data_IF_922471898341
#
_entry.id   IF_922471898341
#
_cell.length_a   1.000
_cell.length_b   1.000
_cell.length_c   1.000
_cell.angle_alpha   90.00
_cell.angle_beta   90.00
_cell.angle_gamma   90.00
#
_symmetry.space_group_name_H-M   'P 1'
#
loop_
_entity.id
_entity.type
_entity.pdbx_description
1 polymer ?
#
# COMPACT_ATOMS: atom_id res chain seq x y z
N UNK A 1 9.40 -18.39 7.58
CA UNK A 1 8.41 -19.60 6.59
C UNK A 1 9.40 -19.33 5.47
N UNK A 2 10.11 -18.78 5.05
CA UNK A 2 11.08 -18.20 3.92
C UNK A 2 11.65 -19.83 3.22
N UNK A 3 11.94 -20.91 4.20
CA UNK A 3 12.60 -22.34 3.44
C UNK A 3 11.68 -22.74 2.62
N UNK A 4 10.17 -22.88 3.12
CA UNK A 4 8.89 -23.10 2.26
C UNK A 4 8.37 -22.48 1.35
N UNK A 5 8.97 -21.60 0.65
CA UNK A 5 8.42 -20.86 -0.47
C UNK A 5 9.27 -20.76 -1.12
N UNK A 6 10.82 -21.16 -0.95
CA UNK A 6 11.88 -21.18 -1.97
C UNK A 6 11.30 -23.06 -2.35
N UNK A 7 10.56 -23.69 -1.95
CA UNK A 7 10.38 -25.41 -2.31
C UNK A 7 8.97 -25.64 -2.70
N UNK A 8 8.08 -24.13 -2.94
CA UNK A 8 6.68 -24.10 -3.23
C UNK A 8 6.81 -24.82 -5.07
N UNK A 9 6.40 -26.24 -5.33
CA UNK A 9 6.21 -26.46 -7.09
C UNK A 9 5.46 -25.21 -7.51
N UNK A 10 4.60 -24.80 -6.84
CA UNK A 10 4.03 -23.77 -8.28
C UNK A 10 4.32 -22.66 -8.16
N UNK A 11 5.34 -21.92 -7.39
CA UNK A 11 5.96 -20.69 -7.59
C UNK A 11 7.39 -20.96 -8.19
N UNK A 12 8.21 -22.44 -8.18
CA UNK A 12 9.27 -22.52 -9.06
C UNK A 12 9.05 -22.60 -10.27
N UNK A 13 7.94 -22.86 -10.50
CA UNK A 13 7.33 -23.53 -12.30
C UNK A 13 7.65 -21.57 -13.01
N UNK A 14 7.11 -20.91 -12.27
CA UNK A 14 7.16 -19.64 -12.87
C UNK A 14 8.49 -19.02 -12.40
N UNK A 15 9.28 -19.21 -11.97
CA UNK A 15 10.54 -18.65 -11.56
C UNK A 15 11.73 -19.55 -11.74
N UNK A 16 12.18 -20.09 -12.73
CA UNK A 16 12.91 -21.19 -12.94
C UNK A 16 14.19 -20.08 -13.84
N UNK A 17 15.47 -20.60 -13.73
CA UNK A 17 16.43 -20.44 -14.64
C UNK A 17 16.23 -20.10 -15.90
N UNK A 18 16.11 -18.78 -16.57
CA UNK A 18 16.05 -18.41 -18.05
C UNK A 18 14.54 -18.32 -18.23
N UNK A 19 13.88 -18.31 -17.41
CA UNK A 19 12.37 -17.61 -17.55
C UNK A 19 12.54 -16.48 -16.95
N UNK A 20 12.61 -15.63 -17.95
CA UNK A 20 12.34 -14.15 -17.85
C UNK A 20 11.42 -13.35 -17.61
N UNK A 21 10.48 -13.88 -16.77
CA UNK A 21 8.73 -13.32 -16.89
C UNK A 21 8.36 -12.60 -15.81
N UNK A 22 7.57 -11.91 -15.68
CA UNK A 22 7.36 -11.15 -14.80
C UNK A 22 6.94 -11.23 -13.43
N UNK A 23 6.87 -12.82 -13.73
CA UNK A 23 6.09 -13.28 -12.25
C UNK A 23 6.70 -13.60 -10.72
N UNK A 24 7.71 -13.91 -10.95
CA UNK A 24 8.80 -13.96 -10.11
C UNK A 24 8.92 -12.31 -9.98
N UNK A 25 9.74 -11.36 -10.50
CA UNK A 25 9.63 -10.00 -10.04
C UNK A 25 8.14 -9.55 -9.25
N UNK A 26 6.84 -9.66 -9.58
CA UNK A 26 5.87 -9.30 -9.47
C UNK A 26 5.88 -9.39 -7.78
N UNK A 27 6.06 -11.26 -7.69
CA UNK A 27 5.88 -12.18 -5.98
C UNK A 27 7.02 -11.44 -5.21
N UNK A 28 8.73 -11.18 -5.72
CA UNK A 28 9.01 -10.27 -5.04
C UNK A 28 8.69 -9.05 -4.20
N UNK A 29 8.04 -8.25 -5.20
CA UNK A 29 8.04 -6.53 -4.75
C UNK A 29 6.79 -6.11 -3.97
N UNK A 30 5.60 -7.40 -4.26
CA UNK A 30 4.83 -7.99 -3.50
C UNK A 30 4.63 -8.04 -2.21
N UNK A 31 5.74 -9.26 -1.98
CA UNK A 31 5.79 -9.74 -0.80
C UNK A 31 6.68 -8.40 0.23
N UNK A 32 7.56 -7.77 -0.30
CA UNK A 32 8.82 -6.60 -0.25
C UNK A 32 7.25 -5.82 0.32
N UNK A 33 6.11 -5.44 -0.45
CA UNK A 33 5.23 -4.07 0.25
C UNK A 33 4.67 -4.54 1.23
N UNK A 34 3.94 -5.84 1.57
CA UNK A 34 3.00 -6.65 2.65
C UNK A 34 4.41 -6.58 3.91
N UNK A 35 5.38 -6.95 3.44
CA UNK A 35 6.43 -7.10 4.69
C UNK A 35 6.35 -5.27 5.08
N UNK A 36 6.92 -4.16 4.36
CA UNK A 36 7.05 -3.53 5.06
C UNK A 36 5.79 -2.82 5.84
N UNK A 37 4.85 -3.06 5.04
CA UNK A 37 3.18 -2.81 6.00
C UNK A 37 3.13 -3.20 6.94
N UNK A 38 3.51 -4.30 7.19
CA UNK A 38 2.97 -5.13 8.76
C UNK A 38 4.22 -4.66 9.59
N UNK A 39 5.25 -4.54 8.79
CA UNK A 39 6.07 -3.67 9.93
C UNK A 39 5.91 -2.05 10.29
N UNK A 40 4.93 -1.28 9.45
CA UNK A 40 4.63 0.11 9.84
C UNK A 40 3.26 -0.16 10.93
N UNK A 41 2.71 -1.25 10.54
CA UNK A 41 1.43 -1.50 11.55
C UNK A 41 1.87 -2.14 12.98
N UNK A 42 3.05 -3.06 13.22
CA UNK A 42 3.47 -2.78 14.32
C UNK A 42 4.40 -1.94 15.07
N UNK A 43 4.45 -0.92 14.43
CA UNK A 43 5.09 0.40 14.70
C UNK A 43 3.98 1.30 15.31
N UNK A 44 2.70 0.93 14.68
CA UNK A 44 1.37 1.90 15.31
C UNK A 44 1.67 2.16 16.88
N UNK A 45 1.50 3.30 17.93
CA UNK A 45 0.92 3.12 18.86
C UNK A 45 -0.57 3.37 18.95
N UNK A 46 -1.09 2.68 19.78
CA UNK A 46 -2.42 3.04 20.19
C UNK A 46 -2.73 4.79 21.02
N UNK A 47 -1.41 5.48 20.96
CA UNK A 47 -2.34 6.68 21.65
C UNK A 47 -2.55 7.74 20.64
N UNK A 48 -3.55 8.62 21.06
CA UNK A 48 -4.13 9.53 20.22
C UNK A 48 -3.42 10.26 19.60
N UNK A 49 -3.46 10.79 18.17
CA UNK A 49 -2.44 11.97 17.83
C UNK A 49 -2.61 13.30 18.65
N UNK A 50 -4.21 13.52 18.00
CA UNK A 50 -4.88 14.77 18.73
C UNK A 50 -5.35 14.64 19.83
N UNK A 51 -5.69 15.27 20.34
CA UNK A 51 -6.63 15.89 21.61
C UNK A 51 -8.05 15.67 21.30
N UNK A 52 -8.22 16.88 20.36
CA UNK A 52 -9.53 17.13 19.41
C UNK A 52 -10.11 16.90 18.15
N UNK A 53 -10.59 15.91 17.95
CA UNK A 53 -11.26 15.68 16.46
C UNK A 53 -11.75 16.52 15.69
N UNK A 54 -11.25 16.83 14.64
CA UNK A 54 -12.20 17.90 13.61
C UNK A 54 -12.24 17.38 12.47
N UNK A 55 -13.44 17.61 12.13
CA UNK A 55 -14.17 17.20 10.47
C UNK A 55 -12.89 18.10 9.52
N UNK A 56 -12.68 18.94 9.34
CA UNK A 56 -11.95 19.22 8.51
C UNK A 56 -10.57 18.68 7.71
N UNK A 57 -10.85 18.24 6.25
CA UNK A 57 -10.09 17.40 5.50
C UNK A 57 -8.77 17.97 5.98
N UNK A 58 -7.81 19.02 6.07
CA UNK A 58 -6.85 19.85 6.21
C UNK A 58 -6.07 18.71 7.82
N UNK A 59 -7.36 17.91 8.54
CA UNK A 59 -6.81 17.72 9.54
C UNK A 59 -5.72 16.50 9.26
N UNK A 60 -6.12 15.86 8.00
CA UNK A 60 -6.01 14.28 7.65
C UNK A 60 -4.50 14.56 7.28
N UNK A 61 -4.16 15.98 6.53
CA UNK A 61 -2.96 16.13 5.77
C UNK A 61 -1.59 16.81 7.21
N UNK A 62 -2.33 17.55 8.53
CA UNK A 62 -2.14 17.52 9.74
C UNK A 62 -1.65 16.16 10.48
N UNK A 63 -2.52 15.79 10.25
CA UNK A 63 -1.94 14.15 10.51
C UNK A 63 -1.00 12.77 10.39
N UNK A 64 -0.96 13.46 8.75
CA UNK A 64 0.18 12.70 8.05
C UNK A 64 1.54 13.52 8.21
N UNK A 65 1.18 14.76 8.91
CA UNK A 65 2.72 15.97 9.23
C UNK A 65 3.25 15.32 10.67
N UNK A 66 1.97 15.40 11.22
CA UNK A 66 2.54 15.00 12.72
C UNK A 66 3.09 13.58 12.99
N UNK A 67 2.55 12.41 12.06
CA UNK A 67 2.94 11.12 12.14
C UNK A 67 4.18 10.96 11.90
N UNK A 68 4.78 11.81 10.54
CA UNK A 68 6.21 11.63 10.32
C UNK A 68 7.28 12.77 11.52
N UNK A 69 6.43 13.08 12.23
CA UNK A 69 7.49 13.92 13.26
C UNK A 69 7.31 12.70 14.75
N UNK A 70 6.10 12.56 14.99
CA UNK A 70 6.01 11.25 16.40
C UNK A 70 6.46 10.01 16.00
N UNK A 71 6.46 9.65 14.67
CA UNK A 71 6.94 8.31 14.20
C UNK A 71 7.09 8.29 12.91
N UNK A 72 8.55 8.64 12.81
CA UNK A 72 8.86 9.06 11.44
C UNK A 72 9.38 7.54 10.30
N UNK A 73 9.78 6.06 11.74
CA UNK A 73 9.82 4.82 11.15
C UNK A 73 8.70 4.08 10.58
N UNK A 74 7.87 4.41 10.75
CA UNK A 74 6.37 3.56 10.49
C UNK A 74 5.66 4.55 9.30
N UNK A 75 5.99 5.68 9.09
CA UNK A 75 5.95 6.70 7.97
C UNK A 75 6.92 6.02 6.42
N UNK A 76 8.46 5.93 6.80
CA UNK A 76 9.33 5.59 6.05
C UNK A 76 8.83 4.23 5.72
N UNK A 77 8.81 2.76 6.50
CA UNK A 77 8.07 1.24 5.92
C UNK A 77 6.72 1.85 5.14
N UNK A 78 5.54 2.40 5.62
CA UNK A 78 4.95 2.51 4.41
C UNK A 78 5.16 3.35 3.39
N UNK A 79 6.29 4.23 3.41
CA UNK A 79 6.25 4.68 2.09
C UNK A 79 7.50 3.81 1.55
N UNK A 80 8.19 2.78 2.08
CA UNK A 80 9.05 1.71 1.08
C UNK A 80 7.55 0.44 0.76
N UNK A 81 6.58 0.43 1.42
CA UNK A 81 5.81 -0.77 1.34
C UNK A 81 4.68 -0.11 -0.45
N UNK A 82 4.51 0.98 -0.20
CA UNK A 82 4.07 1.97 -1.30
C UNK A 82 5.05 1.73 -2.45
N UNK A 83 6.30 2.40 -2.48
CA UNK A 83 7.56 1.99 -3.65
C UNK A 83 7.37 0.79 -4.11
N UNK A 84 7.34 -0.36 -3.03
CA UNK A 84 7.79 -1.85 -3.68
C UNK A 84 6.16 -2.24 -4.62
N UNK A 85 5.09 -1.48 -4.04
CA UNK A 85 3.92 -1.34 -4.90
C UNK A 85 3.93 -1.02 -6.14
N UNK A 86 4.60 0.08 -6.02
CA UNK A 86 4.88 0.86 -7.37
C UNK A 86 5.23 0.27 -8.30
N UNK A 87 6.70 -0.25 -8.15
CA UNK A 87 7.97 -1.21 -8.61
C UNK A 87 6.98 -2.07 -9.57
N UNK A 88 6.38 -2.93 -8.35
CA UNK A 88 4.97 -4.15 -9.07
C UNK A 88 4.33 -3.68 -10.25
N UNK A 89 4.01 -2.63 -9.91
CA UNK A 89 3.06 -1.68 -10.88
C UNK A 89 3.59 -1.57 -12.59
N UNK A 90 5.18 -1.19 -11.69
CA UNK A 90 5.80 -1.06 -13.46
C UNK A 90 5.98 -2.27 -14.29
N UNK A 91 6.03 -3.35 -13.33
CA UNK A 91 6.02 -4.52 -14.27
C UNK A 91 4.87 -5.64 -14.39
N UNK A 92 4.04 -5.28 -13.82
CA UNK A 92 2.94 -6.17 -13.66
C UNK A 92 1.41 -5.05 -13.50
N UNK A 93 0.48 -5.31 -14.56
CA UNK A 93 -0.80 -4.97 -14.35
C UNK A 93 -1.62 -5.34 -12.95
N UNK A 94 -1.35 -6.20 -12.63
CA UNK A 94 -2.29 -6.83 -11.44
C UNK A 94 -1.69 -6.32 -9.88
N UNK A 95 -0.94 -5.55 -9.58
CA UNK A 95 -0.14 -4.78 -8.80
C UNK A 95 -1.42 -3.96 -8.02
N UNK A 96 -2.59 -4.08 -8.13
CA UNK A 96 -3.96 -2.94 -7.89
C UNK A 96 -4.77 -4.24 -6.56
N UNK A 97 -4.20 -5.82 -6.99
CA UNK A 97 -4.50 -6.47 -6.00
C UNK A 97 -4.20 -6.73 -4.63
N UNK A 98 -2.81 -6.08 -4.78
CA UNK A 98 -2.23 -5.83 -3.33
C UNK A 98 -2.85 -5.04 -2.44
N UNK A 99 -3.02 -3.25 -2.93
CA UNK A 99 -3.40 -2.29 -2.43
C UNK A 99 -4.45 -2.66 -2.16
N UNK A 100 -5.73 -3.49 -2.95
CA UNK A 100 -6.98 -3.32 -2.92
C UNK A 100 -7.41 -3.98 -1.54
N UNK A 101 -6.62 -5.23 -1.08
CA UNK A 101 -6.13 -6.06 -0.23
C UNK A 101 -6.42 -5.28 1.29
N UNK A 102 -4.91 -4.76 1.08
CA UNK A 102 -5.00 -3.73 2.30
C UNK A 102 -6.34 -2.85 1.83
N UNK A 103 -6.65 -2.19 1.54
CA UNK A 103 -7.44 -0.96 1.40
C UNK A 103 -8.77 -1.87 2.39
N UNK A 104 -9.35 -3.08 2.02
CA UNK A 104 -10.36 -4.08 2.00
C UNK A 104 -9.91 -3.94 4.22
N UNK A 105 -8.84 -4.08 4.38
CA UNK A 105 -8.22 -4.55 5.75
C UNK A 105 -8.25 -3.21 6.84
N UNK A 106 -7.61 -2.39 5.73
CA UNK A 106 -8.01 -0.69 6.67
C UNK A 106 -9.13 -0.66 6.54
N UNK A 107 -10.23 -0.55 5.82
CA UNK A 107 -12.35 -0.93 6.53
C UNK A 107 -12.08 -1.26 7.44
N UNK A 108 -12.11 -2.58 7.52
CA UNK A 108 -12.38 -3.52 8.38
C UNK A 108 -11.54 -2.80 9.99
N UNK A 109 -10.16 -2.61 9.63
CA UNK A 109 -9.74 -1.69 10.79
C UNK A 109 -10.26 -0.32 11.55
N UNK A 110 -10.52 0.44 10.68
CA UNK A 110 -11.66 1.77 10.91
C UNK A 110 -12.97 1.70 11.55
N UNK A 111 -13.49 0.49 11.05
CA UNK A 111 -14.84 0.26 11.67
C UNK A 111 -14.69 -0.70 13.30
N UNK A 112 -13.45 -1.58 12.99
CA UNK A 112 -13.04 -1.87 14.47
C UNK A 112 -12.60 -0.88 15.48
N UNK A 113 -12.10 0.07 15.13
CA UNK A 113 -11.01 1.42 16.04
C UNK A 113 -12.40 1.95 16.33
N UNK A 114 -13.62 2.52 15.88
CA UNK A 114 -15.03 2.74 15.84
C UNK A 114 -15.65 2.27 16.96
N UNK A 115 -15.89 0.95 16.65
CA UNK A 115 -16.26 0.20 18.08
C UNK A 115 -15.58 0.23 19.48
N UNK A 116 -14.23 0.79 18.77
CA UNK A 116 -13.31 0.22 20.32
C UNK A 116 -13.28 1.78 20.86
N UNK A 117 -13.59 2.79 20.16
CA UNK A 117 -13.37 4.19 20.56
C UNK A 117 -11.69 4.76 20.07
N UNK A 118 -11.36 4.20 19.64
CA UNK A 118 -10.02 3.74 19.24
C UNK A 118 -9.41 5.17 18.07
N UNK A 119 -8.68 5.84 17.74
CA UNK A 119 -8.14 6.89 17.06
C UNK A 119 -7.74 6.60 15.59
N UNK A 120 -8.06 6.35 14.83
CA UNK A 120 -7.85 5.74 13.35
C UNK A 120 -7.19 7.03 12.76
N UNK A 121 -6.69 8.05 12.87
CA UNK A 121 -6.02 8.78 12.14
C UNK A 121 -3.95 7.99 12.05
N UNK A 122 -3.63 7.36 13.19
CA UNK A 122 -2.27 7.21 12.26
C UNK A 122 -2.21 5.74 11.50
N UNK A 123 -3.60 4.78 11.73
CA UNK A 123 -3.32 3.76 10.31
C UNK A 123 -3.68 4.35 9.68
N UNK A 124 -4.69 5.72 9.17
CA UNK A 124 -5.37 6.45 7.67
C UNK A 124 -4.07 7.16 7.32
N UNK A 125 -3.12 7.54 7.99
CA UNK A 125 -2.11 8.72 7.94
C UNK A 125 -0.88 7.80 7.13
N UNK A 126 -0.94 6.37 7.76
CA UNK A 126 0.07 5.80 6.87
C UNK A 126 -0.34 4.89 5.78
N UNK A 127 -2.05 4.37 5.62
CA UNK A 127 -2.62 3.92 4.71
C UNK A 127 -2.04 4.96 3.56
N UNK A 128 -2.26 6.32 3.56
CA UNK A 128 -2.62 7.12 2.76
C UNK A 128 -1.26 7.86 2.50
N UNK A 129 -0.27 7.56 3.14
CA UNK A 129 1.25 7.18 2.69
C UNK A 129 1.82 6.53 1.87
N UNK A 130 1.29 5.13 2.38
CA UNK A 130 1.70 4.10 1.13
C UNK A 130 1.16 4.11 -0.28
N UNK A 131 -0.35 4.49 0.36
CA UNK A 131 -1.29 4.73 -1.66
C UNK A 131 -0.93 5.91 -2.27
N UNK A 132 -0.20 6.81 -1.65
CA UNK A 132 0.75 7.90 -2.14
C UNK A 132 1.79 7.84 -3.10
N UNK A 133 2.84 7.14 -2.31
CA UNK A 133 4.19 6.39 -3.64
C UNK A 133 3.51 5.16 -4.12
N UNK A 134 2.36 4.54 -4.18
CA UNK A 134 1.82 3.41 -4.81
C UNK A 134 1.72 3.96 -6.06
N UNK A 135 0.46 5.04 -6.10
CA UNK A 135 -0.26 5.65 -6.96
C UNK A 135 0.70 6.68 -8.06
N UNK A 136 1.38 7.92 -7.29
CA UNK A 136 2.02 8.76 -7.75
C UNK A 136 3.58 8.48 -8.72
N UNK A 137 4.35 7.26 -8.24
CA UNK A 137 5.45 6.77 -8.66
C UNK A 137 5.19 5.91 -10.51
N UNK A 138 4.18 5.26 -10.28
CA UNK A 138 3.31 4.87 -11.98
C UNK A 138 3.08 5.77 -12.38
N UNK A 139 2.21 6.75 -11.85
CA UNK A 139 1.26 7.16 -12.40
C UNK A 139 1.90 7.74 -13.90
N UNK A 140 2.93 8.95 -14.15
CA UNK A 140 3.56 8.75 -15.65
C UNK A 140 3.92 7.56 -16.38
N UNK A 141 3.91 6.35 -16.31
CA UNK A 141 3.72 5.44 -16.88
C UNK A 141 2.62 4.87 -17.62
N UNK A 142 1.62 5.09 -16.50
CA UNK A 142 0.44 4.61 -17.06
C UNK A 142 -0.59 5.91 -17.85
N UNK A 143 -0.07 6.96 -18.09
CA UNK A 143 -0.10 8.41 -18.53
C UNK A 143 -0.41 8.47 -19.92
N UNK A 144 1.11 7.51 -20.19
CA UNK A 144 1.13 7.13 -21.90
C UNK A 144 0.19 7.24 -22.46
N UNK A 145 0.46 8.26 -23.75
CA UNK A 145 -1.06 8.26 -24.58
C UNK A 145 -1.14 6.70 -25.27
N UNK A 146 0.27 6.29 -25.56
CA UNK A 146 0.07 5.04 -26.46
C UNK A 146 -0.37 3.40 -25.90
N UNK A 147 -0.86 3.44 -24.68
CA UNK A 147 -0.49 2.45 -23.52
C UNK A 147 -2.55 2.34 -23.22
N UNK A 148 -3.12 3.58 -22.95
CA UNK A 148 -4.69 3.36 -22.96
C UNK A 148 -4.89 3.08 -21.49
N UNK A 149 -4.01 3.02 -20.76
CA UNK A 149 -4.28 2.15 -19.21
C UNK A 149 -4.39 3.13 -17.98
N UNK A 150 -4.64 4.12 -18.13
CA UNK A 150 -4.86 5.00 -17.14
C UNK A 150 -6.63 4.70 -16.62
N UNK A 151 -7.64 4.67 -17.52
CA UNK A 151 -8.94 4.50 -17.76
C UNK A 151 -9.28 2.55 -17.75
N UNK A 152 -8.12 1.78 -18.32
CA UNK A 152 -8.62 0.88 -18.44
C UNK A 152 -9.36 -0.26 -16.92
N UNK A 153 -10.09 -0.56 -16.94
CA UNK A 153 -10.32 -0.84 -15.13
C UNK A 153 -9.45 -2.79 -15.08
N UNK A 154 -8.99 -3.09 -16.21
CA UNK A 154 -7.71 -3.84 -15.59
C UNK A 154 -5.97 -3.07 -15.66
N UNK A 155 -5.88 -1.75 -15.79
CA UNK A 155 -4.88 -1.30 -15.22
C UNK A 155 -5.21 -0.22 -14.20
N UNK A 156 -4.90 1.25 -14.83
CA UNK A 156 -4.88 2.59 -12.98
C UNK A 156 -6.13 2.57 -12.68
N UNK A 157 -7.30 2.43 -13.16
CA UNK A 157 -8.39 2.37 -12.79
C UNK A 157 -9.09 2.51 -11.40
N UNK A 158 -8.62 0.86 -10.61
CA UNK A 158 -8.94 0.79 -9.37
C UNK A 158 -8.47 1.76 -8.51
N UNK A 159 -7.10 1.69 -8.55
CA UNK A 159 -6.34 2.94 -7.73
C UNK A 159 -7.25 4.23 -7.71
N UNK A 160 -7.74 4.59 -8.43
CA UNK A 160 -8.68 6.07 -8.54
C UNK A 160 -9.79 5.65 -7.43
N UNK A 161 -10.32 4.36 -7.73
CA UNK A 161 -11.37 4.29 -6.57
C UNK A 161 -10.76 3.43 -4.82
N UNK A 162 -9.78 3.37 -4.81
CA UNK A 162 -9.06 2.79 -3.53
C UNK A 162 -8.82 4.28 -3.05
N UNK A 163 -8.29 5.14 -3.59
CA UNK A 163 -8.00 6.63 -3.53
C UNK A 163 -9.26 7.46 -2.76
N UNK A 164 -10.39 7.66 -4.08
CA UNK A 164 -11.51 8.34 -3.33
C UNK A 164 -12.04 7.28 -2.57
N UNK A 165 -12.31 6.24 -2.03
CA UNK A 165 -12.89 6.07 -0.66
C UNK A 165 -12.12 6.15 0.62
N UNK A 166 -10.77 6.23 0.69
CA UNK A 166 -10.02 6.06 1.90
C UNK A 166 -9.86 7.70 2.35
#
# INVERSE_FOLDING_TARGET
>A
TAWLIALMPGHIGHSTFALADHDSFALLFISMAFYFWVKAMEGLGSDRLFGKPSRNPLYLFAGIREMWAVNPTVMANATLSGISFATAALGWKGFVYGPGILFLAFGVQVVMNLFRGRDSLPITSASLQMLFTAFLIPLPFYMWPGMGLLFDPSGFQPMFYIIGFT
#
